data_IF_524562812447
#
_entry.id   IF_524562812447
#
_cell.length_a   1.000
_cell.length_b   1.000
_cell.length_c   1.000
_cell.angle_alpha   90.00
_cell.angle_beta   90.00
_cell.angle_gamma   90.00
#
_symmetry.space_group_name_H-M   'P 1'
#
loop_
_entity.id
_entity.type
_entity.pdbx_description
1 polymer ?
#
# COMPACT_ATOMS: atom_id res chain seq x y z
N UNK A 1 -15.36 18.46 -1.39
CA UNK A 1 -16.30 17.98 -2.59
C UNK A 1 -16.45 16.30 -2.50
N UNK A 2 -17.68 15.89 -2.70
CA UNK A 2 -17.88 14.42 -2.01
C UNK A 2 -17.55 13.76 -3.68
N UNK A 3 -16.87 12.86 -3.10
CA UNK A 3 -16.15 11.62 -4.39
C UNK A 3 -17.20 10.47 -4.38
N UNK A 4 -17.28 10.48 -5.98
CA UNK A 4 -18.29 9.66 -6.65
C UNK A 4 -18.43 8.48 -5.89
N UNK A 5 -19.59 8.08 -6.14
CA UNK A 5 -20.33 6.59 -5.44
C UNK A 5 -20.32 5.80 -6.29
N UNK A 6 -18.94 5.31 -7.11
CA UNK A 6 -19.43 4.12 -8.91
C UNK A 6 -20.58 3.11 -8.57
N UNK A 7 -20.03 2.45 -6.97
CA UNK A 7 -21.28 1.15 -6.49
C UNK A 7 -22.38 1.27 -6.12
N UNK A 8 -22.64 0.49 -6.28
CA UNK A 8 -24.82 0.69 -5.93
C UNK A 8 -24.34 -0.21 -4.28
N UNK A 9 -23.35 -1.43 -4.27
CA UNK A 9 -23.14 -2.38 -3.37
C UNK A 9 -21.60 -2.23 -2.73
N UNK A 10 -21.13 -1.72 -1.41
CA UNK A 10 -20.29 -1.79 -1.03
C UNK A 10 -19.85 -3.29 -0.40
N UNK A 11 -18.36 -3.65 -0.99
CA UNK A 11 -17.70 -5.05 -0.88
C UNK A 11 -17.00 -4.16 0.13
N UNK A 12 -16.19 -5.26 0.85
CA UNK A 12 -15.30 -5.06 1.90
C UNK A 12 -14.04 -4.87 1.24
N UNK A 13 -13.85 -5.54 -0.20
CA UNK A 13 -12.60 -4.80 -0.87
C UNK A 13 -13.08 -4.24 -2.44
N UNK A 14 -12.52 -3.24 -2.34
CA UNK A 14 -13.04 -2.74 -4.16
C UNK A 14 -11.59 -3.05 -4.88
N UNK A 15 -11.81 -3.43 -6.25
CA UNK A 15 -10.66 -2.88 -7.11
C UNK A 15 -11.00 -1.99 -7.90
N UNK A 16 -10.06 -0.94 -8.58
CA UNK A 16 -10.21 -0.06 -9.92
C UNK A 16 -9.16 -1.18 -11.01
N UNK A 17 -9.63 -1.38 -11.63
CA UNK A 17 -9.00 -1.96 -12.99
C UNK A 17 -9.18 -1.04 -14.42
N UNK A 18 -7.03 -0.79 -14.87
CA UNK A 18 -7.64 -0.70 -16.20
C UNK A 18 -6.87 -1.30 -17.11
N UNK A 19 -7.42 -1.83 -18.38
CA UNK A 19 -7.40 -2.77 -19.50
C UNK A 19 -6.79 -1.92 -20.11
N UNK A 20 -5.75 -2.05 -21.08
CA UNK A 20 -5.04 -1.81 -22.19
C UNK A 20 -4.77 -3.50 -23.04
N UNK A 21 -4.65 -2.52 -24.46
CA UNK A 21 -3.97 -3.91 -25.51
C UNK A 21 -3.34 -3.20 -26.14
N UNK A 22 -1.83 -3.82 -26.73
CA UNK A 22 -1.29 -3.36 -27.40
C UNK A 22 -1.56 -3.60 -29.13
N UNK A 23 -2.32 -4.18 -29.23
CA UNK A 23 -3.13 -4.26 -30.74
C UNK A 23 -4.09 -3.47 -30.59
N UNK A 24 -4.02 -2.53 -31.34
CA UNK A 24 -4.89 -1.55 -31.94
C UNK A 24 -6.19 -2.11 -32.11
N UNK A 25 -6.57 -2.39 -33.14
CA UNK A 25 -8.03 -3.11 -33.55
C UNK A 25 -8.60 -4.04 -32.24
N UNK A 26 -8.08 -4.35 -31.13
CA UNK A 26 -8.89 -5.01 -29.86
C UNK A 26 -9.59 -3.31 -28.78
N UNK A 27 -8.91 -2.29 -29.40
CA UNK A 27 -10.07 -0.96 -28.81
C UNK A 27 -10.89 -0.57 -29.56
N UNK A 28 -11.25 -1.16 -30.97
CA UNK A 28 -11.86 -0.39 -32.31
C UNK A 28 -13.60 -1.09 -32.02
N UNK A 29 -14.28 0.13 -31.77
CA UNK A 29 -15.67 -0.36 -31.62
C UNK A 29 -16.32 -0.57 -32.84
N UNK A 30 -17.15 -1.90 -32.72
CA UNK A 30 -17.97 -2.12 -33.86
C UNK A 30 -19.14 -1.13 -34.43
N UNK A 31 -20.06 -1.48 -35.02
CA UNK A 31 -21.25 -0.96 -35.43
C UNK A 31 -22.15 -0.88 -34.03
N UNK A 32 -22.03 -1.92 -33.27
CA UNK A 32 -22.59 -1.74 -32.16
C UNK A 32 -22.07 -1.16 -31.20
N UNK A 33 -20.98 -0.70 -31.11
CA UNK A 33 -20.51 0.29 -29.88
C UNK A 33 -19.44 -1.03 -29.24
N UNK A 34 -19.43 -2.06 -29.27
CA UNK A 34 -18.58 -2.83 -28.83
C UNK A 34 -16.76 -3.33 -29.08
N UNK A 35 -16.57 -3.18 -28.73
CA UNK A 35 -14.78 -3.88 -28.98
C UNK A 35 -14.73 -4.77 -28.66
N UNK A 36 -13.48 -5.75 -29.11
CA UNK A 36 -13.17 -6.80 -28.21
C UNK A 36 -12.48 -7.16 -27.19
N UNK A 37 -12.30 -5.82 -26.39
CA UNK A 37 -11.59 -5.24 -25.15
C UNK A 37 -12.66 -5.23 -24.21
N UNK A 38 -14.01 -4.75 -24.52
CA UNK A 38 -14.90 -4.63 -23.90
C UNK A 38 -15.41 -5.70 -23.36
N UNK A 39 -15.75 -6.59 -24.81
CA UNK A 39 -16.34 -7.77 -24.30
C UNK A 39 -15.86 -8.68 -23.44
N UNK A 40 -14.15 -8.99 -23.36
CA UNK A 40 -13.36 -9.74 -22.86
C UNK A 40 -13.98 -9.35 -21.04
N UNK A 41 -14.10 -7.68 -21.34
CA UNK A 41 -14.19 -7.34 -19.54
C UNK A 41 -15.66 -7.35 -19.21
N UNK A 42 -16.72 -7.57 -20.20
CA UNK A 42 -18.12 -7.51 -19.73
C UNK A 42 -17.93 -9.26 -19.23
N UNK A 43 -17.93 -9.97 -20.20
CA UNK A 43 -17.71 -11.67 -20.01
C UNK A 43 -16.76 -12.03 -18.99
N UNK A 44 -15.86 -11.50 -18.45
CA UNK A 44 -15.25 -11.65 -17.25
C UNK A 44 -15.88 -11.13 -15.85
N UNK A 45 -16.27 -9.71 -16.04
CA UNK A 45 -16.63 -9.57 -14.77
C UNK A 45 -18.20 -10.47 -14.86
N UNK A 46 -18.94 -10.67 -15.45
CA UNK A 46 -20.11 -11.07 -15.75
C UNK A 46 -19.90 -12.85 -14.98
N UNK A 47 -19.07 -13.65 -15.56
CA UNK A 47 -18.81 -14.60 -15.15
C UNK A 47 -18.20 -14.68 -13.63
N UNK A 48 -17.41 -13.53 -13.10
CA UNK A 48 -17.35 -13.34 -11.68
C UNK A 48 -18.55 -12.83 -11.02
N UNK A 49 -18.84 -12.36 -10.81
CA UNK A 49 -20.83 -11.96 -10.67
C UNK A 49 -21.93 -13.12 -10.62
N UNK A 50 -21.77 -14.10 -11.60
CA UNK A 50 -22.36 -15.32 -11.47
C UNK A 50 -22.19 -16.14 -10.37
N UNK A 51 -20.15 -15.98 -10.65
CA UNK A 51 -19.52 -17.01 -9.49
C UNK A 51 -19.97 -16.51 -7.89
N UNK A 52 -20.08 -15.46 -7.52
CA UNK A 52 -20.20 -14.84 -6.70
C UNK A 52 -18.98 -14.56 -6.09
N UNK A 53 -18.02 -14.55 -6.92
CA UNK A 53 -16.78 -13.78 -6.08
C UNK A 53 -16.54 -12.08 -6.13
N UNK A 54 -17.56 -11.48 -7.37
CA UNK A 54 -17.79 -10.23 -6.96
C UNK A 54 -19.41 -9.92 -7.05
N UNK A 55 -19.40 -8.91 -6.01
CA UNK A 55 -20.87 -7.85 -5.44
C UNK A 55 -21.63 -7.23 -6.35
N UNK A 56 -20.40 -6.85 -7.42
CA UNK A 56 -20.85 -5.37 -8.05
C UNK A 56 -19.62 -4.53 -8.65
N UNK A 57 -20.19 -4.75 -10.20
CA UNK A 57 -18.74 -4.08 -10.82
C UNK A 57 -19.53 -2.99 -12.08
N UNK A 58 -19.05 -1.83 -12.35
CA UNK A 58 -18.95 -0.82 -13.16
C UNK A 58 -17.74 -0.61 -14.24
N UNK A 59 -18.56 -0.45 -15.38
CA UNK A 59 -17.35 -0.08 -16.71
C UNK A 59 -17.70 1.08 -17.18
N UNK A 60 -16.36 1.97 -17.26
CA UNK A 60 -16.55 3.48 -17.34
C UNK A 60 -17.06 2.89 -19.41
N UNK A 61 -18.03 3.89 -19.58
CA UNK A 61 -18.61 4.25 -21.38
C UNK A 61 -17.99 5.14 -21.43
N UNK A 62 -17.46 6.48 -20.96
CA UNK A 62 -17.22 7.92 -21.51
C UNK A 62 -15.09 8.16 -20.74
N UNK A 63 -14.76 8.68 -21.19
CA UNK A 63 -13.66 9.66 -20.73
C UNK A 63 -13.67 10.59 -19.14
N UNK A 64 -14.96 10.94 -18.89
CA UNK A 64 -15.24 11.55 -17.89
C UNK A 64 -15.85 10.04 -16.76
N UNK A 65 -16.48 9.44 -17.34
CA UNK A 65 -16.48 8.06 -16.12
C UNK A 65 -15.44 7.85 -15.93
N UNK A 66 -14.06 7.77 -16.65
CA UNK A 66 -13.33 7.07 -16.32
C UNK A 66 -12.16 7.93 -15.35
N UNK A 67 -12.65 8.96 -15.43
CA UNK A 67 -11.59 10.07 -14.84
C UNK A 67 -12.51 10.07 -13.82
N UNK A 68 -13.67 10.09 -13.40
CA UNK A 68 -14.11 9.90 -12.10
C UNK A 68 -13.92 8.51 -11.34
N UNK A 69 -13.59 7.05 -12.05
CA UNK A 69 -13.04 6.36 -11.25
C UNK A 69 -11.99 6.14 -10.55
N UNK A 70 -11.26 7.16 -11.79
CA UNK A 70 -9.79 7.15 -10.78
C UNK A 70 -9.54 8.42 -10.30
N UNK A 71 -10.41 9.28 -9.79
CA UNK A 71 -10.56 10.43 -8.54
C UNK A 71 -10.90 9.98 -7.53
N UNK A 72 -11.62 8.58 -8.10
CA UNK A 72 -12.00 7.94 -6.71
C UNK A 72 -10.51 7.45 -5.97
N UNK A 73 -9.36 6.53 -6.89
CA UNK A 73 -8.52 6.24 -6.47
C UNK A 73 -7.44 7.41 -6.24
N UNK A 74 -7.42 8.56 -6.56
CA UNK A 74 -5.82 9.55 -6.43
C UNK A 74 -6.48 10.55 -5.42
N UNK A 75 -7.93 10.36 -4.27
CA UNK A 75 -7.85 10.92 -3.46
C UNK A 75 -8.27 10.32 -2.39
N UNK A 76 -7.97 8.98 -2.51
CA UNK A 76 -7.77 8.25 -1.41
C UNK A 76 -6.83 8.55 -0.23
N UNK A 77 -5.61 8.81 -0.68
CA UNK A 77 -4.07 9.59 -0.19
C UNK A 77 -4.44 10.88 0.75
N UNK A 78 -5.41 11.43 0.22
CA UNK A 78 -5.88 13.09 0.74
C UNK A 78 -7.17 12.97 2.06
N UNK A 79 -7.77 11.85 2.07
CA UNK A 79 -8.91 11.40 2.91
C UNK A 79 -8.12 11.82 4.60
N UNK A 80 -6.35 11.14 4.54
CA UNK A 80 -6.14 11.39 5.49
C UNK A 80 -5.91 12.61 6.26
N UNK A 81 -5.61 13.99 5.98
CA UNK A 81 -4.91 15.31 6.02
C UNK A 81 -5.63 15.66 7.06
N UNK A 82 -6.96 15.02 7.04
CA UNK A 82 -7.17 15.98 8.24
C UNK A 82 -7.96 15.41 9.48
N UNK A 83 -7.04 14.09 9.77
CA UNK A 83 -6.61 13.41 10.81
C UNK A 83 -6.50 13.78 12.01
N UNK A 84 -6.47 13.66 13.39
CA UNK A 84 -5.32 14.21 14.51
C UNK A 84 -4.54 12.88 14.40
N UNK A 85 -4.70 12.20 14.05
CA UNK A 85 -3.61 11.05 14.47
C UNK A 85 -3.65 9.93 13.05
N UNK A 86 -2.61 9.48 12.55
CA UNK A 86 -2.33 8.69 11.19
C UNK A 86 -0.76 8.30 11.38
N UNK A 87 -0.96 6.46 11.83
CA UNK A 87 0.37 5.46 11.19
C UNK A 87 0.22 5.41 9.83
N UNK A 88 1.11 6.02 8.98
CA UNK A 88 1.26 5.51 7.93
C UNK A 88 2.13 4.33 7.24
N UNK A 89 1.92 3.35 6.27
CA UNK A 89 3.08 2.38 6.07
C UNK A 89 3.11 2.13 4.33
N UNK A 90 3.86 1.86 4.12
CA UNK A 90 3.86 1.44 2.88
C UNK A 90 5.29 0.14 2.89
N UNK A 91 4.74 -0.80 2.36
CA UNK A 91 5.28 -2.44 2.44
C UNK A 91 4.59 -3.07 1.32
N UNK A 92 5.00 -4.22 0.99
CA UNK A 92 5.09 -5.22 0.21
C UNK A 92 5.01 -6.29 0.37
N UNK A 93 4.18 -7.56 0.05
CA UNK A 93 3.81 -8.22 0.12
C UNK A 93 3.63 -9.55 -0.83
N UNK A 94 4.04 -10.85 -0.96
CA UNK A 94 3.84 -11.80 -2.29
C UNK A 94 2.46 -11.81 -2.63
N UNK A 95 1.80 -11.08 -3.55
CA UNK A 95 0.53 -11.54 -4.14
C UNK A 95 -0.41 -12.49 -2.96
N UNK A 96 -0.05 -13.80 -3.30
CA UNK A 96 -0.93 -15.15 -2.20
C UNK A 96 -0.86 -14.65 -0.81
N UNK A 97 -0.45 -13.73 -0.42
CA UNK A 97 0.13 -13.56 1.21
C UNK A 97 -0.44 -11.89 1.58
N UNK A 98 -1.51 -11.30 0.28
CA UNK A 98 -2.40 -10.69 0.77
C UNK A 98 -3.16 -9.76 1.41
N UNK A 99 -4.57 -11.32 1.23
CA UNK A 99 -5.38 -11.66 1.81
C UNK A 99 -5.23 -12.13 3.43
N UNK A 100 -4.42 -12.66 3.66
CA UNK A 100 -4.19 -13.66 4.99
C UNK A 100 -3.69 -12.67 5.46
N UNK A 101 -2.70 -11.29 5.22
CA UNK A 101 -1.90 -11.03 5.73
C UNK A 101 -2.77 -10.23 6.14
N UNK A 102 -4.10 -9.10 5.42
CA UNK A 102 -4.83 -7.93 5.94
C UNK A 102 -5.88 -8.93 7.00
N UNK A 103 -6.50 -10.12 6.70
CA UNK A 103 -6.98 -10.80 8.22
C UNK A 103 -6.74 -10.68 9.24
N UNK A 104 -5.45 -11.20 9.44
CA UNK A 104 -4.73 -11.35 11.07
C UNK A 104 -4.26 -9.71 11.07
N UNK A 105 -4.00 -9.12 10.22
CA UNK A 105 -3.79 -7.66 10.23
C UNK A 105 -5.13 -6.75 11.08
N UNK A 106 -6.01 -6.81 10.78
CA UNK A 106 -6.93 -6.08 11.31
C UNK A 106 -7.37 -6.94 12.51
N UNK A 107 -7.70 -7.78 13.10
CA UNK A 107 -7.83 -8.74 13.85
C UNK A 107 -6.50 -8.09 15.09
N UNK A 108 -5.39 -8.28 14.75
CA UNK A 108 -4.55 -7.44 15.86
C UNK A 108 -4.54 -6.26 16.25
N UNK A 109 -5.05 -5.18 15.32
CA UNK A 109 -5.44 -4.01 15.43
C UNK A 109 -6.49 -4.05 16.44
N UNK A 110 -7.65 -4.36 16.31
CA UNK A 110 -9.24 -4.45 16.67
C UNK A 110 -8.57 -4.98 18.23
N UNK A 111 -7.68 -6.09 18.33
CA UNK A 111 -7.01 -6.34 19.74
C UNK A 111 -6.07 -5.07 20.53
N UNK A 112 -5.63 -4.31 20.22
CA UNK A 112 -4.91 -3.03 20.32
C UNK A 112 -6.12 -2.20 20.62
N UNK A 113 -6.67 -2.11 19.45
CA UNK A 113 -7.82 -0.77 19.99
C UNK A 113 -9.10 -0.72 18.55
N UNK A 114 -9.78 -1.18 19.20
CA UNK A 114 -11.10 -1.56 18.13
C UNK A 114 -12.05 -0.27 17.35
N UNK A 115 -11.48 0.98 17.94
CA UNK A 115 -11.96 1.94 17.29
C UNK A 115 -11.02 2.53 16.08
N UNK A 116 -9.75 2.75 15.80
CA UNK A 116 -9.01 2.62 14.88
C UNK A 116 -9.89 2.49 13.40
N UNK A 117 -9.50 2.86 12.08
CA UNK A 117 -9.69 3.49 10.99
C UNK A 117 -9.45 2.58 10.19
N UNK A 118 -8.52 1.17 9.54
CA UNK A 118 -8.16 0.64 8.69
C UNK A 118 -8.43 1.31 7.33
N UNK A 119 -7.17 1.47 7.05
CA UNK A 119 -7.29 1.55 5.29
C UNK A 119 -6.02 1.40 4.49
N UNK A 120 -6.69 0.26 4.09
CA UNK A 120 -5.81 -0.48 3.50
C UNK A 120 -5.97 -0.35 1.73
N UNK A 121 -4.87 0.65 1.27
CA UNK A 121 -5.17 0.39 -0.20
C UNK A 121 -3.67 0.24 -1.22
N UNK A 122 -3.53 -0.14 -2.35
CA UNK A 122 -2.39 -0.47 -2.77
C UNK A 122 -2.66 -1.19 -4.62
N UNK A 123 -1.52 -1.62 -4.75
CA UNK A 123 -1.50 -2.57 -6.02
C UNK A 123 -1.02 -3.97 -5.72
N UNK A 124 -2.15 -4.51 -6.20
CA UNK A 124 -2.29 -6.11 -6.40
C UNK A 124 -1.27 -6.50 -7.05
N UNK A 125 -1.18 -5.98 -8.62
CA UNK A 125 0.05 -6.55 -9.16
C UNK A 125 1.48 -6.89 -8.74
N UNK A 126 2.04 -6.23 -7.86
CA UNK A 126 3.17 -5.57 -7.37
C UNK A 126 3.40 -6.20 -5.25
N UNK A 127 1.85 -6.09 -5.10
CA UNK A 127 1.78 -6.83 -3.77
C UNK A 127 2.04 -5.33 -3.01
N UNK A 128 2.41 -3.91 -3.16
CA UNK A 128 2.45 -2.93 -2.98
C UNK A 128 0.90 -2.97 -1.92
N UNK A 129 1.31 -2.51 -0.43
CA UNK A 129 0.28 -2.27 0.04
C UNK A 129 0.26 -1.18 1.48
N UNK A 130 -0.06 0.36 1.30
CA UNK A 130 -0.34 1.21 2.24
C UNK A 130 -1.30 0.79 3.21
N UNK A 131 -0.90 0.38 4.21
CA UNK A 131 -1.80 -0.01 5.41
C UNK A 131 -1.76 0.89 6.63
N UNK A 132 -2.64 1.73 6.20
CA UNK A 132 -2.53 2.91 7.23
C UNK A 132 -3.69 3.12 8.79
N UNK A 133 -3.40 3.26 9.69
CA UNK A 133 -4.28 3.37 10.65
C UNK A 133 -4.97 5.14 10.64
N UNK A 134 -6.16 5.19 11.13
CA UNK A 134 -6.36 6.11 11.52
C UNK A 134 -7.03 6.45 12.89
N UNK A 135 -6.52 7.31 13.51
CA UNK A 135 -7.09 7.63 14.87
C UNK A 135 -8.83 8.52 14.66
N UNK A 136 -9.61 8.14 15.02
CA UNK A 136 -10.62 8.65 14.95
C UNK A 136 -11.10 9.76 16.78
N UNK A 137 -11.82 10.49 17.13
CA UNK A 137 -11.91 11.25 18.51
C UNK A 137 -12.06 10.39 19.53
N UNK A 138 -12.26 8.73 19.47
CA UNK A 138 -12.35 8.04 20.41
C UNK A 138 -10.76 7.40 20.81
N UNK A 139 -9.97 7.27 19.97
CA UNK A 139 -8.96 6.41 19.73
C UNK A 139 -7.64 7.99 20.01
N UNK A 140 -7.79 9.31 19.83
CA UNK A 140 -6.95 9.80 19.38
C UNK A 140 -6.72 10.54 20.41
N UNK A 141 -6.82 10.50 21.83
CA UNK A 141 -5.81 11.07 23.25
C UNK A 141 -5.07 10.00 22.87
N UNK A 142 -5.30 8.72 22.89
CA UNK A 142 -4.09 7.70 23.14
C UNK A 142 -3.09 6.87 21.96
N UNK A 143 -3.55 7.68 20.48
CA UNK A 143 -2.96 6.64 19.75
C UNK A 143 -1.81 7.05 19.61
N UNK A 144 -0.61 7.86 20.05
CA UNK A 144 0.83 7.76 19.89
C UNK A 144 1.64 6.65 20.88
N UNK A 145 0.69 6.47 22.04
CA UNK A 145 0.99 5.98 22.67
C UNK A 145 1.05 4.08 22.44
N UNK A 146 -0.01 4.22 21.16
CA UNK A 146 -0.11 2.56 20.71
C UNK A 146 0.37 2.71 19.69
N UNK A 147 1.56 3.76 18.95
CA UNK A 147 1.74 3.80 17.79
C UNK A 147 2.95 2.64 17.36
N UNK A 148 3.43 2.70 18.63
CA UNK A 148 4.82 1.77 18.73
C UNK A 148 4.17 0.40 18.42
N UNK A 149 3.37 -0.06 19.36
CA UNK A 149 2.88 -1.79 19.19
C UNK A 149 2.33 -1.41 17.91
N UNK A 150 1.60 -0.85 17.26
CA UNK A 150 0.88 -1.17 15.78
C UNK A 150 2.02 -1.45 14.85
N UNK A 151 2.87 -0.47 15.39
CA UNK A 151 4.08 -0.60 14.19
C UNK A 151 4.52 -1.97 14.42
N UNK A 152 5.08 -2.20 15.25
CA UNK A 152 6.04 -3.44 15.55
C UNK A 152 4.64 -4.45 14.83
N UNK A 153 3.15 -4.81 15.58
CA UNK A 153 2.48 -5.49 14.97
C UNK A 153 2.43 -6.04 13.79
N UNK A 154 2.64 -4.32 12.83
CA UNK A 154 3.02 -4.49 11.25
C UNK A 154 3.86 -4.91 10.66
N UNK A 155 5.47 -5.34 11.69
CA UNK A 155 6.26 -5.21 10.95
C UNK A 155 6.85 -7.00 11.41
N UNK A 156 6.38 -7.46 12.50
CA UNK A 156 5.98 -9.09 12.83
C UNK A 156 5.30 -9.30 11.58
N UNK A 157 4.18 -9.32 11.10
CA UNK A 157 3.46 -9.34 10.32
C UNK A 157 3.95 -9.67 8.61
N UNK A 158 4.35 -8.76 8.24
CA UNK A 158 5.30 -7.95 6.92
C UNK A 158 6.66 -9.28 6.99
N UNK A 159 7.10 -9.67 8.22
CA UNK A 159 8.56 -10.48 8.55
C UNK A 159 7.46 -11.87 8.22
N UNK A 160 6.76 -12.06 9.14
CA UNK A 160 5.92 -13.72 8.80
C UNK A 160 5.69 -14.15 7.28
N UNK A 161 5.55 -12.97 6.23
CA UNK A 161 5.09 -13.47 5.16
C UNK A 161 5.66 -13.03 4.23
N UNK A 162 7.59 -12.78 4.65
CA UNK A 162 8.60 -12.39 3.88
C UNK A 162 8.47 -11.56 2.90
N UNK A 163 7.81 -10.20 3.30
CA UNK A 163 7.14 -8.99 2.87
C UNK A 163 8.30 -8.10 3.42
N UNK A 164 8.55 -7.10 2.78
CA UNK A 164 9.42 -5.60 2.45
C UNK A 164 8.48 -4.76 3.15
N UNK A 165 9.72 -4.36 4.30
CA UNK A 165 8.95 -2.69 5.01
C UNK A 165 9.11 -2.07 4.49
N UNK A 166 9.55 -1.86 2.84
CA UNK A 166 9.18 -0.49 2.50
C UNK A 166 9.13 -0.69 0.95
N UNK A 167 7.80 -0.65 0.19
CA UNK A 167 8.22 -0.66 -0.81
C UNK A 167 8.24 0.09 -1.65
N UNK A 168 8.19 1.63 -1.51
CA UNK A 168 8.26 2.72 -2.68
C UNK A 168 9.06 4.11 -1.91
N UNK A 169 8.83 4.46 -0.49
CA UNK A 169 9.03 5.14 -0.13
C UNK A 169 10.90 4.89 0.34
N UNK A 170 11.31 3.83 0.19
CA UNK A 170 12.50 3.33 1.06
C UNK A 170 12.55 3.76 2.62
N UNK A 171 13.52 3.43 3.21
CA UNK A 171 14.01 3.03 4.70
C UNK A 171 14.59 4.29 5.49
N UNK A 172 14.90 5.28 4.32
CA UNK A 172 15.24 6.83 5.16
C UNK A 172 16.38 6.40 6.18
N UNK A 173 15.85 7.59 7.59
CA UNK A 173 15.83 7.54 8.71
C UNK A 173 15.26 6.43 9.61
N UNK A 174 14.16 6.69 9.54
CA UNK A 174 13.22 6.28 10.11
C UNK A 174 12.91 4.58 10.77
N UNK A 175 13.14 4.06 9.06
CA UNK A 175 12.84 2.57 9.26
C UNK A 175 14.36 2.07 9.35
N UNK A 176 15.57 2.58 9.69
CA UNK A 176 16.50 1.89 9.95
C UNK A 176 17.14 0.85 10.79
N UNK A 177 16.32 0.63 12.51
CA UNK A 177 16.22 0.14 13.36
C UNK A 177 15.56 -1.19 13.10
N UNK A 178 14.48 -0.83 12.17
CA UNK A 178 13.59 -1.97 11.73
C UNK A 178 14.27 -2.86 10.65
N UNK A 179 15.06 -2.13 10.09
CA UNK A 179 15.81 -2.78 8.85
C UNK A 179 16.65 -3.72 9.54
N UNK A 180 17.66 -3.49 10.25
CA UNK A 180 18.34 -4.24 11.20
C UNK A 180 17.59 -5.44 11.76
N UNK A 181 16.31 -5.21 12.11
CA UNK A 181 16.24 -6.51 12.52
C UNK A 181 15.32 -7.86 11.63
N UNK A 182 14.81 -7.54 10.57
CA UNK A 182 14.41 -7.73 9.11
C UNK A 182 15.35 -8.48 8.78
N UNK A 183 17.11 -8.11 8.34
CA UNK A 183 17.66 -8.29 7.30
C UNK A 183 19.06 -8.87 7.73
N UNK A 184 20.05 -10.25 8.18
CA UNK A 184 20.44 -10.57 8.45
C UNK A 184 22.00 -9.67 8.29
N UNK A 185 23.37 -10.45 9.39
CA UNK A 185 23.96 -9.46 9.16
C UNK A 185 24.62 -9.16 8.27
N UNK A 186 25.20 -10.36 7.03
CA UNK A 186 25.69 -10.15 6.37
C UNK A 186 25.22 -9.80 5.14
N UNK A 187 23.68 -9.29 5.04
CA UNK A 187 23.21 -8.56 4.19
C UNK A 187 23.24 -6.99 4.19
N UNK A 188 23.26 -6.89 5.69
CA UNK A 188 24.00 -5.24 6.25
C UNK A 188 24.96 -5.16 5.99
N UNK A 189 25.76 -6.04 5.84
CA UNK A 189 27.66 -5.93 5.99
C UNK A 189 27.88 -5.48 4.13
N UNK A 190 26.99 -6.14 3.35
CA UNK A 190 26.74 -5.51 2.01
C UNK A 190 26.48 -4.22 1.79
N UNK A 191 25.19 -4.15 2.68
CA UNK A 191 24.71 -3.16 2.09
C UNK A 191 25.75 -1.70 2.71
N UNK A 192 26.42 -1.57 3.61
CA UNK A 192 27.53 -0.82 4.35
C UNK A 192 28.02 -1.00 3.32
N UNK A 193 29.24 -2.11 2.57
CA UNK A 193 29.99 -2.16 1.72
C UNK A 193 29.68 -1.60 0.57
N UNK A 194 28.28 -1.80 -0.09
CA UNK A 194 27.70 -0.76 -1.60
C UNK A 194 28.21 0.96 -1.15
N UNK A 195 28.06 1.23 0.06
CA UNK A 195 27.68 2.69 0.81
C UNK A 195 29.21 3.09 0.73
N UNK A 196 29.66 2.74 1.97
CA UNK A 196 31.71 3.02 1.50
C UNK A 196 32.34 3.09 0.40
N UNK A 197 32.40 2.30 -0.36
CA UNK A 197 32.30 2.15 -2.09
C UNK A 197 32.50 2.95 -2.81
N UNK A 198 31.02 3.82 -2.49
CA UNK A 198 30.51 5.11 -3.41
C UNK A 198 31.09 6.54 -2.81
N UNK A 199 30.95 6.16 -1.23
CA UNK A 199 30.44 7.26 -0.44
C UNK A 199 31.69 7.22 0.53
N UNK A 200 32.57 6.92 0.58
CA UNK A 200 33.66 6.79 1.72
C UNK A 200 33.65 7.80 2.54
N UNK A 201 33.29 8.67 2.19
CA UNK A 201 33.10 10.02 3.12
C UNK A 201 32.26 10.60 3.83
N UNK A 202 30.95 9.72 3.61
CA UNK A 202 29.34 9.84 3.88
C UNK A 202 29.12 10.86 3.99
N UNK A 203 29.02 11.85 2.48
CA UNK A 203 28.50 12.99 2.26
C UNK A 203 27.23 12.64 1.68
N UNK A 204 26.72 11.83 0.93
CA UNK A 204 25.81 11.74 0.37
C UNK A 204 24.46 10.72 1.09
N UNK A 205 23.29 11.85 1.72
CA UNK A 205 22.47 11.14 2.51
C UNK A 205 23.24 10.61 3.54
N UNK A 206 24.25 11.40 4.95
CA UNK A 206 24.65 10.40 5.71
C UNK A 206 23.52 10.18 6.77
N UNK A 207 23.56 9.08 7.40
CA UNK A 207 22.91 8.67 8.05
C UNK A 207 21.29 8.23 7.76
N UNK A 208 21.30 7.50 6.44
CA UNK A 208 19.98 6.78 5.93
C UNK A 208 20.27 5.45 5.16
N UNK A 209 19.39 4.76 5.28
CA UNK A 209 19.20 3.26 4.81
C UNK A 209 20.55 2.44 5.94
N UNK A 210 21.92 2.57 6.19
CA UNK A 210 22.23 1.68 7.34
C UNK A 210 23.29 2.92 7.96
N UNK A 211 23.75 2.76 8.86
CA UNK A 211 24.82 3.49 9.38
C UNK A 211 26.54 3.61 8.97
N UNK A 212 27.35 3.87 8.08
CA UNK A 212 28.82 3.35 8.37
C UNK A 212 28.88 3.36 9.37
N UNK A 213 29.78 2.42 9.82
CA UNK A 213 30.78 2.78 11.57
C UNK A 213 31.80 3.64 11.44
N UNK A 214 30.90 4.83 11.48
CA UNK A 214 32.57 5.83 11.49
C UNK A 214 32.14 6.29 13.41
N UNK A 215 33.31 6.66 13.83
CA UNK A 215 33.27 7.22 15.01
C UNK A 215 32.05 8.52 14.95
N UNK A 216 31.74 8.69 16.56
CA UNK A 216 30.75 9.25 17.16
C UNK A 216 31.30 10.98 16.39
N UNK A 217 30.45 11.13 15.57
CA UNK A 217 30.64 12.79 15.46
C UNK A 217 30.26 13.94 16.57
N UNK A 218 31.52 14.90 16.49
CA UNK A 218 31.92 15.33 17.44
C UNK A 218 30.21 16.89 17.63
N UNK A 219 29.93 16.61 16.93
CA UNK A 219 28.44 17.38 16.91
C UNK A 219 27.24 16.15 17.72
N UNK A 220 27.57 15.09 18.08
CA UNK A 220 26.57 14.83 18.96
C UNK A 220 26.84 14.58 20.24
N UNK A 221 27.65 15.12 20.52
CA UNK A 221 27.87 15.63 21.89
C UNK A 221 27.69 16.81 22.71
#
# INVERSE_FOLDING_TARGET
ETVPQPLATRGKMNVLMEIASTNPASGVADNTGQSPLRTIIEETLGAALEDGLVLDATIAASEAQRQALWDVRETAPESHKMSAGVARSDISLPQSALAPFYDEMVAGIRAIDPNLWICGYGHIGDGNLHFNLIADEKSNADFDNKKADLYELLYEKVAKYNGSISAEHGIGQTKRAQLAKVKSPEIMDVMRAIKASIDPKDLMNPGKVCLLYTSPSPRDS
#
